data_IF_512130927434
#
_entry.id   IF_512130927434
#
_cell.length_a   1.000
_cell.length_b   1.000
_cell.length_c   1.000
_cell.angle_alpha   90.00
_cell.angle_beta   90.00
_cell.angle_gamma   90.00
#
_symmetry.space_group_name_H-M   'P 1'
#
loop_
_entity.id
_entity.type
_entity.pdbx_description
1 polymer ?
#
# COMPACT_ATOMS: atom_id res chain seq x y z
N UNK A 1 6.87 26.70 5.18
CA UNK A 1 5.48 26.13 5.34
C UNK A 1 5.04 25.24 6.12
N UNK A 2 4.30 25.92 6.91
CA UNK A 2 3.85 24.56 8.44
C UNK A 2 2.93 23.58 7.80
N UNK A 3 3.26 22.67 7.47
CA UNK A 3 2.36 20.97 7.57
C UNK A 3 1.34 21.05 8.20
N UNK A 4 0.32 20.87 8.78
CA UNK A 4 -0.47 20.58 9.63
C UNK A 4 -0.75 18.93 9.48
N UNK A 5 -1.10 18.43 10.59
CA UNK A 5 -1.72 16.70 10.78
C UNK A 5 -2.60 16.94 9.48
N UNK A 6 -3.66 17.24 9.16
CA UNK A 6 -4.83 17.36 8.35
C UNK A 6 -4.07 16.95 7.03
N UNK A 7 -3.47 18.57 6.42
CA UNK A 7 -2.66 18.51 5.21
C UNK A 7 -1.79 17.10 4.80
N UNK A 8 -0.82 16.60 6.07
CA UNK A 8 0.25 15.49 5.66
C UNK A 8 -0.85 14.31 5.56
N UNK A 9 -1.90 13.74 6.20
CA UNK A 9 -2.59 12.66 6.08
C UNK A 9 -3.28 12.62 4.80
N UNK A 10 -3.76 14.07 4.09
CA UNK A 10 -4.56 14.20 2.84
C UNK A 10 -3.39 13.86 1.87
N UNK A 11 -2.18 14.46 1.79
CA UNK A 11 -0.97 14.40 1.16
C UNK A 11 -0.40 12.55 0.98
N UNK A 12 -0.78 11.79 2.25
CA UNK A 12 -0.42 10.64 1.79
C UNK A 12 -1.53 10.00 1.75
N UNK A 13 -2.41 10.14 1.70
CA UNK A 13 -3.97 9.39 0.93
C UNK A 13 -3.48 9.43 -0.45
N UNK A 14 -3.76 10.70 -0.94
CA UNK A 14 -3.69 10.87 -2.55
C UNK A 14 -2.56 10.51 -3.14
N UNK A 15 -1.15 10.30 -1.98
CA UNK A 15 0.08 9.16 -2.60
C UNK A 15 -0.21 7.57 -2.65
N UNK A 16 -1.63 7.53 -1.69
CA UNK A 16 -2.00 5.94 -1.21
C UNK A 16 -2.90 5.52 -2.82
N UNK A 17 -3.83 7.06 -3.30
CA UNK A 17 -4.61 6.63 -4.28
C UNK A 17 -3.73 6.52 -6.03
N UNK A 18 -2.62 7.49 -5.74
CA UNK A 18 -1.86 7.17 -6.82
C UNK A 18 -1.37 5.43 -7.32
N UNK A 19 -1.05 5.03 -6.34
CA UNK A 19 -0.43 3.70 -6.23
C UNK A 19 -1.53 2.62 -6.23
N UNK A 20 -2.68 3.15 -5.59
CA UNK A 20 -3.58 2.48 -5.92
C UNK A 20 -4.26 1.95 -8.11
N UNK A 21 -3.54 3.44 -8.59
CA UNK A 21 -4.15 3.69 -9.76
C UNK A 21 -2.77 2.78 -10.32
N UNK A 22 -1.39 2.88 -9.46
CA UNK A 22 -0.58 2.46 -10.72
C UNK A 22 -0.42 0.61 -10.47
N UNK A 23 -1.19 0.31 -9.28
CA UNK A 23 -1.10 -1.22 -9.18
C UNK A 23 -2.16 -2.14 -9.76
N UNK A 24 -3.00 -0.66 -10.56
CA UNK A 24 -4.02 -1.21 -11.41
C UNK A 24 -4.10 -1.56 -12.74
N UNK A 25 -2.79 0.02 -13.12
CA UNK A 25 -2.50 -0.51 -14.40
C UNK A 25 -1.15 -1.50 -14.65
N UNK A 26 -0.39 -1.62 -13.66
CA UNK A 26 0.33 -2.62 -13.54
C UNK A 26 -0.24 -4.13 -14.01
N UNK A 27 -1.37 -4.55 -13.48
CA UNK A 27 -2.46 -5.32 -13.58
C UNK A 27 -2.73 -5.48 -14.76
N UNK A 28 -3.34 -5.00 -15.47
CA UNK A 28 -3.71 -4.56 -16.88
C UNK A 28 -2.58 -4.29 -18.02
N UNK A 29 -1.51 -3.63 -17.76
CA UNK A 29 -0.50 -4.08 -18.32
C UNK A 29 0.26 -5.40 -18.37
N UNK A 30 0.54 -6.06 -17.72
CA UNK A 30 0.84 -7.41 -17.43
C UNK A 30 -0.15 -8.52 -17.78
N UNK A 31 -1.61 -8.41 -18.20
CA UNK A 31 -2.86 -9.10 -18.91
C UNK A 31 -3.06 -8.89 -20.16
N UNK A 32 -2.94 -7.40 -20.48
CA UNK A 32 -3.25 -7.31 -21.45
C UNK A 32 -2.12 -6.47 -22.58
N UNK A 33 -1.09 -7.29 -22.32
CA UNK A 33 -0.01 -6.18 -23.06
C UNK A 33 0.25 -4.86 -23.14
N UNK A 34 0.14 -4.25 -23.04
CA UNK A 34 -0.28 -2.66 -23.04
C UNK A 34 1.12 -1.53 -23.52
N UNK A 35 2.13 -2.65 -23.44
CA UNK A 35 3.84 -2.27 -23.87
C UNK A 35 4.22 -1.24 -23.06
N UNK A 36 3.59 -1.05 -22.12
CA UNK A 36 3.89 -0.17 -20.97
C UNK A 36 5.56 -0.58 -19.80
N UNK A 37 6.61 -0.16 -20.45
CA UNK A 37 7.66 -0.44 -19.57
C UNK A 37 7.12 -0.56 -17.76
N UNK A 38 7.76 -1.78 -17.22
CA UNK A 38 7.32 -2.01 -15.35
C UNK A 38 7.66 -1.27 -14.92
N UNK A 39 9.42 -0.83 -15.63
CA UNK A 39 10.08 0.17 -14.77
C UNK A 39 9.69 1.25 -14.42
N UNK A 40 9.39 1.68 -15.05
CA UNK A 40 8.48 3.11 -15.71
C UNK A 40 7.19 3.31 -14.14
N UNK A 41 5.96 2.52 -14.08
CA UNK A 41 5.44 2.27 -13.40
C UNK A 41 6.01 1.94 -12.03
N UNK A 42 6.79 1.53 -11.91
CA UNK A 42 7.85 0.79 -10.46
C UNK A 42 8.03 2.36 -10.20
N UNK A 43 8.84 2.80 -11.04
CA UNK A 43 9.54 4.20 -10.38
C UNK A 43 8.33 4.95 -10.11
N UNK A 44 7.17 5.26 -10.39
CA UNK A 44 6.07 6.40 -10.07
C UNK A 44 5.99 5.53 -8.35
N UNK A 45 5.67 4.19 -8.73
CA UNK A 45 5.42 3.47 -7.10
C UNK A 45 6.35 4.08 -6.06
N UNK A 46 7.35 3.63 -6.52
CA UNK A 46 8.83 3.95 -5.62
C UNK A 46 8.71 5.52 -4.94
N UNK A 47 8.42 6.64 -5.80
CA UNK A 47 8.26 7.32 -5.19
C UNK A 47 7.20 8.29 -4.44
N UNK A 48 5.73 7.31 -5.16
CA UNK A 48 4.86 7.71 -4.17
C UNK A 48 4.97 6.93 -2.99
N UNK A 49 5.30 5.85 -2.91
CA UNK A 49 5.39 4.91 -1.78
C UNK A 49 6.13 5.82 -0.63
N UNK A 50 6.98 6.71 -1.56
CA UNK A 50 8.50 7.55 -0.43
C UNK A 50 7.62 8.68 0.21
N UNK A 51 6.66 9.56 -0.85
CA UNK A 51 5.71 10.58 -0.37
C UNK A 51 4.89 10.27 0.44
N UNK A 52 3.95 9.00 0.23
CA UNK A 52 3.22 8.54 1.61
C UNK A 52 4.15 8.49 2.83
N UNK A 53 5.11 7.63 2.95
CA UNK A 53 5.77 6.89 4.33
C UNK A 53 5.98 8.60 4.58
N UNK A 54 6.84 9.84 4.34
CA UNK A 54 7.07 10.66 4.47
C UNK A 54 5.85 11.63 5.08
N UNK A 55 4.56 11.93 4.84
CA UNK A 55 3.47 12.43 4.86
C UNK A 55 2.67 11.85 6.00
N UNK A 56 3.07 10.19 6.04
CA UNK A 56 2.63 9.62 7.40
C UNK A 56 3.18 9.87 8.55
N UNK A 57 4.39 9.59 8.27
CA UNK A 57 5.41 10.18 9.69
C UNK A 57 5.35 11.45 9.88
N UNK A 58 5.25 12.46 9.05
CA UNK A 58 4.63 14.13 9.07
C UNK A 58 3.17 13.97 10.35
N UNK A 59 2.31 13.53 9.40
CA UNK A 59 1.02 13.52 10.42
C UNK A 59 1.29 12.58 12.14
N UNK A 60 1.72 11.70 12.13
CA UNK A 60 2.25 11.08 13.45
C UNK A 60 2.93 12.44 14.19
N UNK A 61 4.07 12.54 13.91
CA UNK A 61 4.86 13.79 14.27
C UNK A 61 4.18 14.89 15.09
N UNK A 62 2.94 15.10 14.07
CA UNK A 62 2.12 16.33 14.61
C UNK A 62 1.08 16.04 15.46
N UNK A 63 1.01 14.81 15.74
CA UNK A 63 0.46 13.58 16.88
C UNK A 63 -1.37 14.13 16.84
N UNK A 64 -0.80 13.57 15.16
CA UNK A 64 -2.29 12.83 14.59
C UNK A 64 -2.99 12.29 15.33
N UNK A 65 -4.43 12.24 15.64
CA UNK A 65 -5.25 11.20 16.17
C UNK A 65 -5.12 9.81 15.40
N UNK A 66 -5.51 8.84 16.17
CA UNK A 66 -4.88 7.36 15.52
C UNK A 66 -3.50 7.49 14.97
N UNK A 67 -2.81 7.17 16.30
CA UNK A 67 -1.26 7.00 15.86
C UNK A 67 -0.82 5.58 14.98
N UNK A 68 -1.66 4.48 14.95
CA UNK A 68 -1.45 3.20 14.77
C UNK A 68 -1.85 3.54 13.18
N UNK A 69 -2.60 4.25 12.52
CA UNK A 69 -3.25 4.54 10.98
C UNK A 69 -1.21 4.45 10.38
N UNK A 70 -1.56 6.24 10.92
CA UNK A 70 -0.27 6.65 10.66
C UNK A 70 1.29 5.65 10.38
N UNK A 71 1.41 4.95 11.33
CA UNK A 71 2.65 3.98 12.01
C UNK A 71 2.17 3.01 10.73
N UNK A 72 1.20 2.53 10.00
CA UNK A 72 0.97 1.58 9.59
C UNK A 72 1.25 2.08 8.19
N UNK A 73 0.54 3.05 7.59
CA UNK A 73 0.76 3.72 6.59
C UNK A 73 2.06 4.33 6.46
N UNK A 74 2.78 4.70 6.98
CA UNK A 74 4.50 4.80 6.60
C UNK A 74 5.15 3.67 6.51
N UNK A 75 5.32 2.47 7.59
CA UNK A 75 5.84 1.56 7.29
C UNK A 75 5.24 0.59 6.22
N UNK A 76 4.19 0.39 5.72
CA UNK A 76 3.61 -0.12 4.67
C UNK A 76 3.96 0.76 3.68
N UNK A 77 4.17 1.98 4.04
CA UNK A 77 5.23 2.18 2.24
C UNK A 77 6.90 2.01 1.91
N UNK A 78 7.61 2.54 3.33
CA UNK A 78 9.09 1.73 3.23
C UNK A 78 8.57 0.61 3.32
N UNK A 79 7.88 -0.19 3.31
CA UNK A 79 7.98 -1.99 2.82
C UNK A 79 8.31 -1.83 1.68
N UNK A 80 7.35 -0.99 0.64
CA UNK A 80 6.80 -1.52 -0.35
C UNK A 80 8.17 -0.64 -1.24
N UNK A 81 8.50 0.19 -1.03
CA UNK A 81 9.62 0.94 -1.52
C UNK A 81 10.78 0.08 -1.77
N UNK A 82 11.30 -0.69 -0.41
CA UNK A 82 12.34 -1.76 -0.45
C UNK A 82 11.65 -3.20 -1.66
N UNK A 83 10.55 -3.04 -1.30
CA UNK A 83 10.39 -4.16 -2.46
C UNK A 83 10.47 -3.67 -4.41
N UNK A 84 9.73 -2.53 -3.99
CA UNK A 84 9.98 -1.95 -5.34
C UNK A 84 11.44 -1.51 -5.94
N UNK A 85 12.29 -1.70 -4.84
CA UNK A 85 13.77 -0.94 -5.31
C UNK A 85 14.50 -2.66 -5.60
N UNK A 86 14.42 -3.73 -4.56
CA UNK A 86 15.12 -4.71 -5.10
C UNK A 86 14.05 -5.01 -6.87
N UNK A 87 13.53 -4.86 -7.48
CA UNK A 87 12.56 -4.97 -8.39
C UNK A 87 13.37 -4.60 -9.52
N UNK A 88 13.31 -3.05 -9.24
CA UNK A 88 14.01 -2.22 -9.89
C UNK A 88 15.88 -2.67 -10.37
N UNK A 89 16.71 -2.93 -9.26
CA UNK A 89 17.81 -2.94 -9.16
C UNK A 89 18.40 -4.87 -9.60
N UNK A 90 17.27 -5.50 -9.07
CA UNK A 90 17.94 -7.14 -9.27
C UNK A 90 17.41 -7.94 -10.06
N UNK A 91 15.70 -7.56 -10.52
CA UNK A 91 15.38 -8.69 -10.97
C UNK A 91 16.06 -8.45 -12.72
N UNK A 92 16.19 -7.73 -13.27
CA UNK A 92 16.83 -7.80 -15.02
C UNK A 92 17.98 -8.10 -14.72
N UNK A 93 19.09 -8.00 -14.14
CA UNK A 93 20.57 -8.86 -14.28
C UNK A 93 20.45 -9.80 -13.56
N UNK A 94 19.83 -10.22 -12.54
CA UNK A 94 19.44 -11.49 -12.39
C UNK A 94 18.90 -12.86 -14.03
N UNK A 95 17.76 -12.06 -14.53
CA UNK A 95 17.11 -12.70 -15.55
C UNK A 95 18.32 -13.02 -16.56
N UNK A 96 19.02 -11.56 -16.88
CA UNK A 96 20.16 -11.43 -17.95
C UNK A 96 21.20 -12.86 -17.98
N UNK A 97 21.56 -12.94 -16.32
CA UNK A 97 22.14 -14.06 -16.14
C UNK A 97 22.12 -15.63 -16.28
N UNK A 98 20.70 -15.51 -16.97
CA UNK A 98 20.51 -16.63 -17.40
C UNK A 98 20.39 -18.15 -16.25
N UNK A 99 20.56 -19.07 -16.60
CA UNK A 99 20.05 -20.59 -15.84
C UNK A 99 21.06 -20.60 -14.73
N UNK A 100 22.42 -19.75 -14.48
CA UNK A 100 23.11 -19.90 -13.48
C UNK A 100 22.64 -19.00 -12.13
N UNK A 101 22.05 -18.22 -12.67
CA UNK A 101 21.02 -17.38 -11.57
C UNK A 101 20.05 -17.46 -11.04
N UNK A 102 19.30 -18.62 -11.78
CA UNK A 102 17.55 -18.94 -11.94
C UNK A 102 17.45 -19.09 -9.87
N UNK A 103 17.79 -19.81 -9.14
CA UNK A 103 17.79 -19.99 -7.62
C UNK A 103 17.89 -18.34 -7.04
N UNK A 104 19.20 -17.56 -7.10
CA UNK A 104 19.61 -16.45 -6.78
C UNK A 104 18.11 -15.42 -6.92
N UNK A 105 17.39 -15.69 -8.23
CA UNK A 105 16.05 -14.87 -8.89
C UNK A 105 15.42 -15.23 -8.11
N UNK A 106 14.93 -16.71 -7.61
CA UNK A 106 13.67 -16.98 -7.01
C UNK A 106 13.85 -16.68 -5.76
N UNK A 107 14.76 -16.34 -4.89
CA UNK A 107 15.28 -16.24 -3.58
C UNK A 107 14.78 -14.74 -3.64
N UNK A 108 15.46 -13.66 -4.26
CA UNK A 108 15.20 -12.32 -4.63
C UNK A 108 14.03 -12.00 -4.84
N UNK A 109 13.19 -12.88 -5.82
CA UNK A 109 11.67 -12.14 -6.13
C UNK A 109 11.02 -12.81 -4.96
N UNK A 110 11.30 -13.75 -4.00
CA UNK A 110 10.71 -14.31 -2.83
C UNK A 110 10.86 -13.20 -1.42
N UNK A 111 11.92 -12.72 -1.39
CA UNK A 111 12.25 -11.56 -0.61
C UNK A 111 11.18 -10.08 -1.22
N UNK A 112 11.52 -9.86 -2.07
CA UNK A 112 10.81 -8.80 -2.34
C UNK A 112 8.93 -8.97 -2.41
N UNK A 113 8.59 -9.96 -2.66
CA UNK A 113 7.28 -10.21 -2.48
C UNK A 113 7.24 -10.16 -0.85
N UNK A 114 7.60 -10.52 -0.47
CA UNK A 114 7.55 -10.68 1.30
C UNK A 114 7.30 -9.22 2.31
N UNK A 115 8.09 -8.53 1.30
CA UNK A 115 8.06 -7.28 1.70
C UNK A 115 7.00 -6.24 0.94
N UNK A 116 6.32 -6.72 -0.29
CA UNK A 116 4.94 -6.42 -0.90
C UNK A 116 3.84 -7.10 -0.16
N UNK A 117 3.94 -8.21 0.65
CA UNK A 117 3.04 -8.73 1.69
C UNK A 117 3.11 -7.84 2.61
N UNK A 118 3.91 -7.75 3.72
CA UNK A 118 3.96 -6.80 4.75
C UNK A 118 3.51 -5.32 4.54
N UNK A 119 3.64 -4.82 3.45
CA UNK A 119 3.04 -3.51 3.28
C UNK A 119 1.69 -3.62 2.71
N UNK A 120 1.54 -4.65 2.50
CA UNK A 120 -0.33 -4.68 2.27
C UNK A 120 -1.19 -4.66 3.18
N UNK A 121 -0.60 -6.02 4.19
CA UNK A 121 -0.74 -6.11 5.65
C UNK A 121 -0.89 -4.71 6.36
N UNK A 122 -0.33 -3.95 6.21
CA UNK A 122 -0.56 -2.85 7.31
C UNK A 122 -1.26 -2.15 6.43
N UNK A 123 -1.46 -2.09 5.28
CA UNK A 123 -2.42 -0.82 4.75
C UNK A 123 -3.62 -1.41 5.33
N UNK A 124 -3.89 -3.01 4.97
CA UNK A 124 -5.12 -3.78 6.00
C UNK A 124 -5.65 -3.29 7.52
N UNK A 125 -4.53 -2.95 8.15
CA UNK A 125 -4.37 -2.54 9.89
C UNK A 125 -5.00 -0.95 9.52
N UNK A 126 -4.31 0.01 8.86
CA UNK A 126 -5.07 1.41 8.43
C UNK A 126 -6.23 1.43 8.54
N UNK A 127 -7.07 0.38 6.88
CA UNK A 127 -8.28 0.59 6.83
C UNK A 127 -9.27 0.02 8.00
N UNK A 128 -9.08 -1.21 8.67
CA UNK A 128 -9.68 -1.61 9.31
C UNK A 128 -10.33 -0.09 10.54
N UNK A 129 -8.53 0.28 11.06
CA UNK A 129 -8.94 1.32 12.21
C UNK A 129 -9.33 2.53 11.71
N UNK A 130 -9.22 3.23 10.53
CA UNK A 130 -10.52 4.16 9.80
C UNK A 130 -11.41 4.00 9.62
N UNK A 131 -11.86 3.13 9.04
CA UNK A 131 -13.35 2.18 9.11
C UNK A 131 -13.72 2.29 10.55
N UNK A 132 -13.47 1.57 11.54
CA UNK A 132 -14.23 1.84 12.43
C UNK A 132 -14.27 3.07 13.09
N UNK A 133 -13.68 3.88 13.10
CA UNK A 133 -13.73 5.02 13.35
C UNK A 133 -14.81 5.87 12.53
N UNK A 134 -15.27 5.77 11.46
CA UNK A 134 -16.62 5.59 10.28
C UNK A 134 -17.37 5.48 10.94
N UNK A 135 -17.63 4.61 11.83
CA UNK A 135 -19.05 3.83 11.81
C UNK A 135 -20.22 4.47 12.29
N UNK A 136 -19.48 5.70 13.49
CA UNK A 136 -20.87 6.59 13.78
C UNK A 136 -21.06 8.01 13.10
N UNK A 137 -20.79 7.72 11.84
CA UNK A 137 -20.55 9.05 10.66
C UNK A 137 -22.19 8.67 9.87
N UNK A 138 -22.56 9.81 9.02
CA UNK A 138 -23.69 9.51 8.23
C UNK A 138 -23.54 8.13 7.36
N UNK A 139 -24.68 7.63 6.28
CA UNK A 139 -24.77 6.41 5.82
C UNK A 139 -23.74 6.25 4.95
N UNK A 140 -23.67 7.55 3.97
CA UNK A 140 -22.24 7.62 3.09
C UNK A 140 -21.09 6.89 3.86
N UNK A 141 -20.47 7.65 5.10
CA UNK A 141 -19.54 6.96 6.01
C UNK A 141 -19.43 5.80 6.52
N UNK A 142 -20.75 5.06 7.04
CA UNK A 142 -20.85 3.95 7.26
C UNK A 142 -20.88 3.30 5.59
N UNK A 143 -20.96 3.19 4.72
CA UNK A 143 -20.62 2.08 3.27
C UNK A 143 -18.79 2.24 3.36
N UNK A 144 -18.57 3.46 3.63
CA UNK A 144 -17.31 3.61 3.34
C UNK A 144 -16.41 2.74 4.41
N UNK A 145 -16.77 2.76 5.98
CA UNK A 145 -16.62 2.05 6.93
C UNK A 145 -16.47 0.60 6.63
N UNK A 146 -17.72 0.28 5.94
CA UNK A 146 -17.88 -1.20 5.59
C UNK A 146 -16.75 -1.92 4.98
N UNK A 147 -16.87 -1.37 3.53
CA UNK A 147 -16.23 -1.39 2.74
C UNK A 147 -14.42 -1.21 3.14
N UNK A 148 -13.86 -0.63 3.88
CA UNK A 148 -12.24 -0.26 4.47
C UNK A 148 -12.61 -1.33 5.91
N UNK A 149 -13.10 -1.37 6.48
CA UNK A 149 -13.14 -3.06 7.39
C UNK A 149 -13.07 -4.34 6.80
N UNK A 150 -13.98 -4.72 5.61
CA UNK A 150 -14.13 -5.97 5.50
C UNK A 150 -12.81 -5.75 4.20
N UNK A 151 -12.47 -5.19 3.79
CA UNK A 151 -10.86 -5.37 2.37
C UNK A 151 -10.13 -5.49 3.58
N UNK A 152 -10.23 -4.29 4.33
CA UNK A 152 -8.89 -4.31 5.38
C UNK A 152 -8.61 -5.54 6.55
N UNK A 153 -9.55 -6.55 6.59
CA UNK A 153 -9.79 -8.14 7.28
C UNK A 153 -8.95 -8.53 6.37
N UNK A 154 -9.66 -8.98 4.98
CA UNK A 154 -9.28 -9.53 3.77
C UNK A 154 -7.77 -9.82 3.21
N UNK A 155 -6.82 -8.21 3.13
CA UNK A 155 -5.55 -7.91 3.35
C UNK A 155 -4.81 -8.47 4.54
N UNK A 156 -5.21 -8.65 5.40
CA UNK A 156 -4.48 -8.63 6.91
C UNK A 156 -4.30 -10.62 6.74
N UNK A 157 -5.87 -11.02 6.78
CA UNK A 157 -5.76 -12.78 6.45
C UNK A 157 -4.81 -12.97 5.26
N UNK A 158 -4.92 -12.36 4.22
CA UNK A 158 -4.60 -12.88 3.26
C UNK A 158 -3.07 -12.71 3.00
N UNK A 159 -2.60 -11.44 3.35
CA UNK A 159 -1.09 -10.93 2.80
C UNK A 159 -0.13 -11.79 4.61
N UNK A 160 -0.70 -12.08 5.64
CA UNK A 160 -0.34 -13.01 6.55
C UNK A 160 -0.16 -14.39 6.12
N UNK A 161 -1.31 -14.70 5.28
CA UNK A 161 -0.97 -16.14 4.89
C UNK A 161 0.37 -15.83 4.04
N UNK A 162 0.17 -14.91 2.67
CA UNK A 162 0.92 -14.96 1.11
C UNK A 162 2.25 -14.55 2.36
N UNK A 163 2.68 -14.30 3.28
CA UNK A 163 4.12 -14.13 3.65
C UNK A 163 4.75 -15.50 4.11
N UNK A 164 4.11 -16.06 4.41
CA UNK A 164 4.24 -18.17 4.74
C UNK A 164 4.58 -18.74 3.42
N UNK A 165 3.26 -18.51 2.73
CA UNK A 165 3.26 -19.11 1.62
C UNK A 165 3.77 -18.65 -0.30
N UNK A 166 4.04 -17.50 0.22
CA UNK A 166 5.08 -17.04 -1.15
C UNK A 166 3.88 -16.66 -2.64
N UNK A 167 4.61 -16.90 -3.50
CA UNK A 167 4.26 -16.55 -4.90
C UNK A 167 2.42 -17.06 -5.34
N UNK A 168 2.28 -17.98 -4.96
CA UNK A 168 1.00 -18.39 -5.61
C UNK A 168 -0.30 -17.60 -4.76
N UNK A 169 0.17 -16.71 -3.59
CA UNK A 169 -0.85 -16.50 -2.95
C UNK A 169 -1.30 -14.25 -3.74
N UNK A 170 -0.33 -13.92 -4.41
CA UNK A 170 0.28 -12.46 -5.23
C UNK A 170 -0.80 -12.31 -5.65
N UNK A 171 -2.05 -12.39 -6.36
CA UNK A 171 -3.01 -12.15 -7.03
C UNK A 171 -4.02 -12.13 -5.68
N UNK A 172 -4.47 -13.04 -4.94
CA UNK A 172 -5.45 -13.14 -4.42
C UNK A 172 -4.67 -11.79 -2.81
N UNK A 173 -3.95 -12.13 -2.52
CA UNK A 173 -3.39 -11.17 -1.22
C UNK A 173 -2.91 -9.37 -1.40
N UNK A 174 -2.68 -9.53 -3.22
CA UNK A 174 -2.46 -7.93 -3.83
C UNK A 174 -3.90 -7.45 -3.99
N UNK A 175 -5.13 -7.94 -4.50
CA UNK A 175 -6.09 -7.91 -4.56
C UNK A 175 -6.81 -7.20 -3.20
N UNK A 176 -6.72 -7.73 -2.41
CA UNK A 176 -7.51 -7.29 -0.90
C UNK A 176 -6.05 -6.54 -0.46
N UNK A 177 -5.41 -6.03 -0.60
CA UNK A 177 -4.22 -5.01 0.06
C UNK A 177 -4.65 -3.82 -0.99
N UNK A 178 -4.76 -3.68 -2.24
CA UNK A 178 -5.05 -2.61 -3.04
C UNK A 178 -6.47 -2.50 -2.45
N UNK A 179 -7.63 -3.06 -2.32
CA UNK A 179 -9.04 -2.19 -1.87
C UNK A 179 -8.70 -2.02 -0.67
N UNK A 180 -7.97 -2.30 0.37
CA UNK A 180 -7.90 -1.93 1.81
C UNK A 180 -7.08 -0.91 1.55
N UNK A 181 -6.02 -0.68 0.93
CA UNK A 181 -5.80 0.99 0.54
C UNK A 181 -6.37 1.77 -0.17
N UNK A 182 -7.25 1.94 -0.94
CA UNK A 182 -8.14 2.35 -1.93
C UNK A 182 -8.95 2.75 -0.52
N UNK A 183 -9.56 2.29 0.42
CA UNK A 183 -10.55 2.55 1.25
C UNK A 183 -9.92 3.43 2.11
N UNK A 184 -8.66 2.92 2.87
CA UNK A 184 -8.01 4.00 3.51
C UNK A 184 -8.02 4.92 3.03
N UNK A 185 -7.43 5.48 2.04
CA UNK A 185 -7.71 6.36 1.25
C UNK A 185 -9.05 7.68 1.25
N UNK A 186 -9.41 6.66 0.58
CA UNK A 186 -11.18 7.41 1.16
C UNK A 186 -11.62 7.51 2.42
N UNK A 187 -11.38 6.77 3.53
CA UNK A 187 -11.57 7.21 4.85
C UNK A 187 -11.06 8.61 4.96
N UNK A 188 -9.41 8.63 4.91
CA UNK A 188 -8.75 9.28 4.88
C UNK A 188 -9.50 10.93 4.84
N UNK A 189 -9.60 10.46 3.27
CA UNK A 189 -10.18 12.16 3.03
C UNK A 189 -11.55 12.39 3.31
N UNK A 190 -12.23 11.42 3.81
CA UNK A 190 -13.86 11.73 4.02
C UNK A 190 -13.62 12.17 5.53
N UNK A 191 -12.60 11.51 6.46
CA UNK A 191 -12.78 11.87 7.86
C UNK A 191 -11.58 13.47 8.12
N UNK A 192 -11.21 13.74 6.83
CA UNK A 192 -10.62 15.31 6.83
C UNK A 192 -12.17 16.37 7.47
N UNK A 193 -13.31 15.97 7.67
CA UNK A 193 -14.03 16.41 7.86
C UNK A 193 -14.84 16.60 9.14
N UNK A 194 -13.72 15.39 10.04
CA UNK A 194 -14.43 14.53 11.56
C UNK A 194 -13.17 14.27 12.11
N UNK A 195 -13.04 14.92 12.89
CA UNK A 195 -11.41 14.90 14.03
C UNK A 195 -10.58 13.86 14.41
N UNK A 196 -10.11 12.98 13.23
CA UNK A 196 -9.46 11.93 13.05
C UNK A 196 -8.17 12.32 12.50
N UNK A 197 -8.04 13.29 11.84
CA UNK A 197 -7.01 14.60 11.62
C UNK A 197 -6.31 15.00 12.22
N UNK A 198 -7.30 15.78 13.18
CA UNK A 198 -6.87 17.06 13.99
C UNK A 198 -6.53 16.36 15.31
#
# INVERSE_FOLDING_TARGET
MEISARSAGQMAALALLVIVVTQALYMVNSSAGLGIATSIIWTIEAVGFMVMAVFAMVALARRASAPVVWASIALGGIFNVIQVGIGLAMFGPLQEAGDASAAAFQAVLAGAFFFYFAGKFLFGIAAIVLGMALLKGPIAARVIAGLAILSGLAAVVLNAVAMGVGMDMVFAAGAAGTAAALFAAIAVLTTGRQSIVS
#
